data_IF_673086332842
#
_entry.id   IF_673086332842
#
_cell.length_a   1.000
_cell.length_b   1.000
_cell.length_c   1.000
_cell.angle_alpha   90.00
_cell.angle_beta   90.00
_cell.angle_gamma   90.00
#
_symmetry.space_group_name_H-M   'P 1'
#
loop_
_entity.id
_entity.type
_entity.pdbx_description
1 polymer ?
#
# COMPACT_ATOMS: atom_id res chain seq x y z
N UNK A 1 -24.33 32.68 50.64
CA UNK A 1 -24.56 31.62 49.76
C UNK A 1 -23.45 30.98 49.35
N UNK A 2 -23.28 29.92 49.68
CA UNK A 2 -21.86 29.29 48.81
C UNK A 2 -22.80 28.76 47.59
N UNK A 3 -22.71 29.04 46.25
CA UNK A 3 -23.00 28.15 45.17
C UNK A 3 -22.01 27.49 45.09
N UNK A 4 -22.49 26.31 45.44
CA UNK A 4 -22.11 24.83 44.92
C UNK A 4 -22.05 24.50 43.64
N UNK A 5 -20.97 25.03 42.88
CA UNK A 5 -20.75 24.56 41.66
C UNK A 5 -21.39 23.51 41.12
N UNK A 6 -22.26 22.97 40.31
CA UNK A 6 -22.84 21.23 39.98
C UNK A 6 -21.51 21.20 38.84
N UNK A 7 -20.54 20.38 39.03
CA UNK A 7 -19.81 20.07 38.41
C UNK A 7 -20.28 18.67 37.27
N UNK A 8 -21.31 18.20 37.29
CA UNK A 8 -22.31 17.56 36.64
C UNK A 8 -21.99 17.45 35.03
N UNK A 9 -21.74 18.19 34.59
CA UNK A 9 -21.52 18.86 33.24
C UNK A 9 -20.03 18.24 32.61
N UNK A 10 -19.20 17.97 33.81
CA UNK A 10 -17.57 17.53 33.06
C UNK A 10 -17.42 16.04 32.73
N UNK A 11 -18.36 15.23 33.39
CA UNK A 11 -18.62 13.79 33.73
C UNK A 11 -18.78 13.47 31.58
N UNK A 12 -20.00 14.10 30.93
CA UNK A 12 -20.13 13.92 29.35
C UNK A 12 -19.01 14.60 28.91
N UNK A 13 -18.63 15.49 28.84
CA UNK A 13 -17.63 16.29 28.38
C UNK A 13 -16.48 15.30 28.08
N UNK A 14 -15.25 14.78 29.59
CA UNK A 14 -14.74 14.26 29.57
C UNK A 14 -14.83 12.69 28.48
N UNK A 15 -16.25 11.94 28.68
CA UNK A 15 -16.30 10.73 27.87
C UNK A 15 -16.22 10.98 26.46
N UNK A 16 -16.76 12.48 26.27
CA UNK A 16 -16.71 12.79 24.40
C UNK A 16 -15.28 12.83 24.11
N UNK A 17 -14.54 13.94 24.66
CA UNK A 17 -13.23 14.03 24.31
C UNK A 17 -12.22 12.77 24.31
N UNK A 18 -12.81 11.39 25.14
CA UNK A 18 -12.45 10.54 25.19
C UNK A 18 -12.54 9.75 23.91
N UNK A 19 -13.90 9.64 23.56
CA UNK A 19 -14.15 9.12 22.18
C UNK A 19 -13.66 9.97 21.01
N UNK A 20 -13.75 11.11 21.03
CA UNK A 20 -13.08 11.78 19.73
C UNK A 20 -11.76 11.82 19.81
N UNK A 21 -11.19 11.40 20.95
CA UNK A 21 -9.11 10.86 20.59
C UNK A 21 -9.59 9.68 19.71
N UNK A 22 -10.24 8.62 20.01
CA UNK A 22 -10.21 7.51 19.95
C UNK A 22 -10.65 7.29 18.22
N UNK A 23 -11.26 8.01 18.17
CA UNK A 23 -12.21 8.38 17.03
C UNK A 23 -10.45 8.92 15.87
N UNK A 24 -10.42 10.08 16.19
CA UNK A 24 -9.18 10.73 15.70
C UNK A 24 -8.11 9.68 15.47
N UNK A 25 -7.92 8.84 16.57
CA UNK A 25 -6.36 7.97 16.32
C UNK A 25 -6.96 6.47 14.85
N UNK A 26 -7.89 6.25 15.11
CA UNK A 26 -8.74 5.47 14.39
C UNK A 26 -8.65 5.85 12.68
N UNK A 27 -9.19 7.00 12.44
CA UNK A 27 -8.87 8.34 11.61
C UNK A 27 -7.67 8.42 10.91
N UNK A 28 -6.57 8.52 11.76
CA UNK A 28 -5.23 8.93 11.61
C UNK A 28 -4.84 7.62 11.21
N UNK A 29 -4.30 6.55 11.69
CA UNK A 29 -4.24 4.88 11.41
C UNK A 29 -5.16 4.62 9.77
N UNK A 30 -6.16 5.39 9.68
CA UNK A 30 -6.49 4.96 7.95
C UNK A 30 -6.08 6.17 7.35
N UNK A 31 -5.21 6.91 7.38
CA UNK A 31 -4.69 7.86 6.73
C UNK A 31 -3.06 7.56 6.20
N UNK A 32 -2.64 6.59 7.81
CA UNK A 32 -1.16 6.21 8.28
C UNK A 32 -0.96 4.98 7.64
N UNK A 33 -1.64 3.97 7.79
CA UNK A 33 -1.61 2.84 7.08
C UNK A 33 -1.60 2.84 5.72
N UNK A 34 -0.26 2.72 5.32
CA UNK A 34 0.55 2.68 3.80
C UNK A 34 -0.72 2.48 2.93
N UNK A 35 -1.42 2.87 2.00
CA UNK A 35 -1.55 2.59 0.32
C UNK A 35 -0.98 1.19 0.41
N UNK A 36 -1.97 0.13 0.74
CA UNK A 36 -2.30 -1.22 0.34
C UNK A 36 -2.62 -2.23 -0.36
N UNK A 37 -2.93 -1.18 -1.13
CA UNK A 37 -2.86 -1.31 -2.96
C UNK A 37 -2.67 -0.55 -3.65
N UNK A 38 -1.12 -0.34 -3.89
CA UNK A 38 -0.58 0.69 -4.76
C UNK A 38 -1.18 0.25 -5.89
N UNK A 39 -2.06 -0.10 -6.67
CA UNK A 39 -2.83 0.39 -8.06
C UNK A 39 -2.30 1.83 -8.81
N UNK A 40 -0.79 2.20 -8.32
CA UNK A 40 -0.36 3.60 -8.64
C UNK A 40 0.66 3.10 -9.90
N UNK A 41 1.06 3.30 -10.91
CA UNK A 41 2.19 3.23 -11.64
C UNK A 41 3.97 3.54 -10.96
N UNK A 42 4.42 2.39 -10.64
CA UNK A 42 5.97 2.93 -9.99
C UNK A 42 6.52 3.12 -11.59
N UNK A 43 7.56 4.00 -11.68
CA UNK A 43 8.47 4.27 -12.51
C UNK A 43 9.53 3.02 -11.87
N UNK A 44 10.29 2.19 -13.18
CA UNK A 44 11.75 2.03 -12.88
C UNK A 44 12.45 2.63 -13.04
N UNK A 45 14.41 2.86 -12.78
CA UNK A 45 15.41 3.35 -12.79
C UNK A 45 15.32 3.31 -13.99
N UNK A 46 15.62 4.44 -14.86
CA UNK A 46 15.80 4.01 -16.31
C UNK A 46 17.30 3.52 -16.57
N UNK A 47 17.66 2.69 -17.71
CA UNK A 47 18.66 2.44 -18.15
C UNK A 47 19.16 3.56 -18.78
N UNK A 48 20.91 3.44 -19.01
CA UNK A 48 21.56 4.86 -19.90
C UNK A 48 20.87 4.48 -21.18
N UNK A 49 20.45 3.47 -21.42
CA UNK A 49 20.08 3.45 -23.46
C UNK A 49 18.17 3.25 -23.11
N UNK A 50 18.17 3.97 -24.01
CA UNK A 50 16.35 3.96 -23.83
C UNK A 50 15.44 2.41 -24.34
N UNK A 51 14.31 2.57 -23.72
CA UNK A 51 13.99 1.40 -23.58
C UNK A 51 12.52 1.32 -24.79
N UNK A 52 12.59 0.61 -25.83
CA UNK A 52 11.66 0.73 -26.59
C UNK A 52 10.66 -0.87 -26.88
N UNK A 53 10.60 -1.86 -26.37
CA UNK A 53 10.19 -2.70 -26.49
C UNK A 53 10.17 -3.66 -25.51
N UNK A 54 9.10 -4.07 -24.37
CA UNK A 54 9.41 -5.21 -23.79
C UNK A 54 9.31 -6.65 -24.21
N UNK A 55 10.37 -7.71 -23.88
CA UNK A 55 10.84 -8.94 -24.73
C UNK A 55 9.81 -9.95 -23.87
N UNK A 56 9.82 -10.05 -22.27
CA UNK A 56 9.37 -11.41 -21.23
C UNK A 56 9.56 -10.44 -19.80
N UNK A 57 8.96 -11.28 -18.87
CA UNK A 57 9.75 -11.32 -17.37
C UNK A 57 9.51 -12.61 -17.05
N UNK A 58 10.69 -12.51 -16.27
CA UNK A 58 10.24 -14.23 -15.51
C UNK A 58 10.19 -13.57 -14.66
N UNK A 59 8.97 -14.34 -13.83
CA UNK A 59 8.24 -14.50 -12.81
C UNK A 59 9.70 -14.66 -11.41
N UNK A 60 10.14 -16.23 -11.66
CA UNK A 60 11.09 -16.79 -11.22
C UNK A 60 12.30 -15.65 -10.21
N UNK A 61 12.97 -15.61 -11.35
CA UNK A 61 14.33 -14.74 -11.16
C UNK A 61 13.67 -13.34 -10.49
N UNK A 62 12.38 -12.66 -10.88
CA UNK A 62 12.13 -11.50 -10.94
C UNK A 62 12.57 -10.47 -11.75
N UNK A 63 12.99 -10.86 -13.32
CA UNK A 63 13.94 -10.03 -14.74
C UNK A 63 12.87 -9.65 -15.51
N UNK A 64 13.02 -8.76 -15.51
CA UNK A 64 11.73 -8.24 -17.04
C UNK A 64 13.44 -7.60 -18.42
N UNK A 65 12.51 -8.58 -19.04
CA UNK A 65 13.82 -8.15 -20.49
C UNK A 65 12.96 -6.77 -21.27
N UNK A 66 14.12 -6.15 -21.56
CA UNK A 66 13.69 -4.82 -22.22
C UNK A 66 14.83 -4.56 -23.38
N UNK A 67 14.34 -4.57 -24.71
CA UNK A 67 14.74 -4.17 -26.16
C UNK A 67 15.07 -2.47 -25.95
N UNK A 68 16.24 -2.07 -25.99
CA UNK A 68 16.74 -0.58 -25.95
C UNK A 68 16.67 -0.08 -28.07
N UNK A 69 16.52 0.92 -27.86
CA UNK A 69 17.13 1.71 -29.54
C UNK A 69 17.79 1.54 -29.94
N UNK A 70 18.94 0.78 -29.26
CA UNK A 70 20.10 0.43 -29.84
C UNK A 70 20.37 -1.17 -30.02
N UNK A 71 18.91 -1.98 -29.74
CA UNK A 71 18.98 -3.17 -30.31
C UNK A 71 19.63 -3.81 -28.75
N UNK A 72 20.19 -3.67 -27.88
CA UNK A 72 20.42 -4.14 -26.85
C UNK A 72 19.46 -4.83 -25.97
N UNK A 73 19.94 -6.07 -25.22
CA UNK A 73 18.96 -6.56 -24.75
C UNK A 73 19.04 -6.19 -23.12
N UNK A 74 18.49 -5.79 -22.25
CA UNK A 74 18.90 -5.16 -20.91
C UNK A 74 17.87 -6.67 -19.95
N UNK A 75 18.19 -6.47 -18.88
CA UNK A 75 17.75 -6.83 -17.90
C UNK A 75 17.61 -6.42 -16.95
N UNK A 76 16.47 -6.05 -16.70
CA UNK A 76 15.77 -5.00 -15.40
C UNK A 76 15.30 -5.95 -14.38
N UNK A 77 16.21 -5.89 -13.01
CA UNK A 77 15.74 -6.66 -11.67
C UNK A 77 14.45 -5.75 -10.90
N UNK A 78 13.64 -6.27 -11.06
CA UNK A 78 12.54 -6.03 -10.16
C UNK A 78 12.04 -6.53 -8.74
N UNK A 79 11.86 -5.59 -8.55
CA UNK A 79 11.21 -6.09 -6.75
C UNK A 79 10.22 -6.04 -6.69
N UNK A 80 9.30 -7.15 -6.39
CA UNK A 80 8.04 -7.23 -5.99
C UNK A 80 7.08 -6.27 -4.96
N UNK A 81 7.99 -5.41 -4.31
CA UNK A 81 7.29 -5.07 -3.02
C UNK A 81 7.66 -3.50 -2.79
N UNK A 82 7.31 -2.32 -3.60
CA UNK A 82 7.48 -1.02 -3.41
C UNK A 82 8.98 -0.56 -3.41
N UNK A 83 10.44 -1.56 -3.78
CA UNK A 83 11.54 -0.76 -3.69
C UNK A 83 11.90 -0.03 -4.80
N UNK A 84 11.89 1.02 -4.70
CA UNK A 84 11.86 2.08 -6.12
C UNK A 84 13.90 1.98 -6.13
N UNK A 85 13.95 1.18 -5.65
CA UNK A 85 15.91 1.34 -5.22
C UNK A 85 15.91 -0.08 -6.02
N UNK A 86 14.86 -0.96 -7.12
CA UNK A 86 15.04 -1.61 -8.41
C UNK A 86 16.38 -1.30 -8.83
N UNK A 87 17.23 -2.31 -8.61
CA UNK A 87 19.02 -2.14 -9.24
C UNK A 87 18.88 -1.33 -10.64
N UNK A 88 19.06 -0.38 -10.94
CA UNK A 88 19.65 -0.21 -12.45
C UNK A 88 19.55 -1.03 -12.99
N UNK A 89 19.24 -1.19 -14.31
CA UNK A 89 18.94 -2.72 -15.35
C UNK A 89 20.42 -2.85 -15.77
N UNK A 90 20.71 -4.02 -15.16
CA UNK A 90 22.34 -4.14 -15.07
C UNK A 90 22.39 -4.76 -16.95
N UNK A 91 23.44 -4.04 -17.17
CA UNK A 91 24.00 -4.90 -18.49
C UNK A 91 24.74 -6.25 -18.73
N UNK A 92 24.01 -6.84 -18.35
CA UNK A 92 23.96 -8.58 -18.66
C UNK A 92 23.68 -8.44 -19.98
N UNK A 93 24.47 -8.02 -21.02
CA UNK A 93 23.98 -8.94 -22.56
C UNK A 93 23.88 -10.20 -22.81
N UNK A 94 22.09 -10.65 -22.86
CA UNK A 94 22.31 -11.99 -22.78
C UNK A 94 22.33 -12.26 -24.20
N UNK A 95 23.43 -13.60 -24.88
CA UNK A 95 23.64 -13.21 -26.05
C UNK A 95 22.91 -14.07 -27.46
N UNK A 96 21.47 -14.79 -26.32
CA UNK A 96 20.82 -15.53 -26.83
C UNK A 96 19.33 -15.36 -26.13
N UNK A 97 18.27 -15.22 -27.10
CA UNK A 97 16.85 -15.79 -26.71
C UNK A 97 16.52 -16.69 -25.98
N UNK A 98 16.24 -17.08 -25.04
CA UNK A 98 15.79 -17.99 -23.93
C UNK A 98 14.57 -17.71 -24.35
N UNK A 99 13.38 -18.73 -25.07
CA UNK A 99 12.55 -19.09 -25.28
C UNK A 99 12.25 -18.91 -24.02
N UNK A 100 10.78 -18.37 -24.09
CA UNK A 100 9.83 -17.70 -22.87
C UNK A 100 8.64 -19.28 -23.29
N UNK A 101 9.32 -20.12 -22.50
CA UNK A 101 8.08 -21.87 -22.73
C UNK A 101 6.94 -21.20 -22.74
N UNK A 102 5.93 -21.99 -23.76
CA UNK A 102 4.40 -22.15 -23.26
C UNK A 102 3.76 -22.25 -22.33
N UNK A 103 3.85 -20.80 -21.53
CA UNK A 103 2.91 -20.72 -20.40
C UNK A 103 1.48 -21.47 -20.28
N UNK A 104 0.99 -22.66 -20.22
CA UNK A 104 -0.37 -23.11 -20.06
C UNK A 104 -1.10 -21.97 -19.52
N UNK A 105 -2.48 -22.42 -19.73
CA UNK A 105 -3.42 -21.53 -19.72
C UNK A 105 -3.45 -20.97 -17.96
N UNK A 106 -3.48 -19.65 -17.98
CA UNK A 106 -3.95 -19.67 -16.27
C UNK A 106 -4.77 -19.00 -15.89
N UNK A 107 -5.17 -19.20 -15.10
CA UNK A 107 -6.36 -18.49 -14.65
C UNK A 107 -6.06 -17.02 -14.23
N UNK A 108 -6.41 -16.19 -15.00
CA UNK A 108 -5.87 -14.38 -14.82
C UNK A 108 -7.66 -14.08 -14.43
N UNK A 109 -7.28 -13.02 -13.20
CA UNK A 109 -8.55 -11.85 -12.75
C UNK A 109 -8.03 -11.14 -13.51
N UNK A 110 -8.90 -10.44 -14.19
CA UNK A 110 -8.89 -8.90 -14.78
C UNK A 110 -9.19 -7.93 -14.06
N UNK A 111 -8.12 -6.82 -13.86
CA UNK A 111 -8.79 -5.93 -12.78
C UNK A 111 -8.42 -4.53 -13.83
N UNK A 112 -9.21 -3.57 -13.35
CA UNK A 112 -9.48 -2.19 -13.57
C UNK A 112 -7.96 -1.60 -13.44
N UNK A 113 -7.14 -1.79 -15.11
CA UNK A 113 -6.03 -1.06 -14.91
C UNK A 113 -6.38 1.04 -14.98
N UNK A 114 -5.49 1.40 -13.83
CA UNK A 114 -5.43 2.92 -13.83
C UNK A 114 -4.91 3.46 -14.98
N UNK A 115 -5.47 4.80 -15.54
CA UNK A 115 -4.87 5.29 -16.53
C UNK A 115 -2.89 5.78 -16.76
N UNK A 116 -2.31 5.01 -17.41
CA UNK A 116 -0.89 5.24 -17.93
C UNK A 116 -0.63 6.82 -17.58
N UNK A 117 1.13 6.96 -16.49
CA UNK A 117 1.22 8.30 -16.78
C UNK A 117 1.67 9.25 -18.13
N UNK A 118 1.65 8.77 -19.15
CA UNK A 118 2.10 9.62 -20.23
C UNK A 118 1.37 8.36 -21.03
N UNK A 119 1.55 8.68 -22.56
CA UNK A 119 1.63 7.90 -23.61
C UNK A 119 2.22 6.33 -24.24
N UNK A 120 1.95 5.31 -24.24
CA UNK A 120 2.10 3.78 -24.32
C UNK A 120 2.76 3.73 -25.62
N UNK A 121 4.07 2.98 -25.34
CA UNK A 121 4.60 2.42 -26.97
C UNK A 121 4.77 1.22 -26.76
N UNK A 122 5.07 0.36 -25.61
CA UNK A 122 4.89 -0.95 -25.60
C UNK A 122 3.84 -1.39 -24.16
N UNK A 123 3.73 -2.48 -24.34
CA UNK A 123 3.10 -2.83 -22.99
C UNK A 123 3.12 -4.61 -22.91
N UNK A 124 3.85 -4.92 -21.46
CA UNK A 124 3.92 -6.00 -21.47
C UNK A 124 2.79 -6.66 -19.65
N UNK A 125 1.73 -7.41 -20.22
CA UNK A 125 1.27 -8.04 -19.32
C UNK A 125 1.50 -9.45 -19.03
N UNK A 126 1.64 -9.63 -17.45
CA UNK A 126 2.32 -10.85 -16.86
C UNK A 126 1.27 -11.29 -15.72
N UNK A 127 1.03 -12.84 -15.52
CA UNK A 127 0.39 -13.35 -14.74
C UNK A 127 1.00 -14.45 -13.92
N UNK A 128 1.12 -14.35 -12.45
CA UNK A 128 1.35 -15.95 -12.02
C UNK A 128 0.69 -16.62 -12.40
N UNK A 129 1.23 -18.34 -13.18
CA UNK A 129 0.63 -18.70 -12.92
C UNK A 129 0.59 -19.86 -11.77
N UNK A 130 0.06 -19.28 -10.67
CA UNK A 130 -0.45 -19.82 -9.66
C UNK A 130 -1.98 -20.54 -9.28
N UNK A 131 -2.32 -21.11 -8.63
CA UNK A 131 -3.50 -21.52 -8.69
C UNK A 131 -4.26 -20.45 -7.67
N UNK A 132 -3.35 -19.87 -6.84
CA UNK A 132 -3.82 -18.90 -5.76
C UNK A 132 -3.15 -17.09 -6.12
N UNK A 133 -2.95 -16.80 -7.36
CA UNK A 133 -2.63 -15.51 -8.08
C UNK A 133 -3.33 -15.15 -8.60
N UNK A 134 -3.75 -14.19 -7.98
CA UNK A 134 -4.57 -12.83 -7.19
C UNK A 134 -3.98 -11.92 -8.44
N UNK A 135 -3.05 -11.56 -9.11
CA UNK A 135 -1.98 -10.89 -8.61
C UNK A 135 -2.05 -11.14 -10.65
N UNK A 136 -1.92 -9.44 -11.23
CA UNK A 136 -1.76 -8.74 -12.55
C UNK A 136 -0.57 -7.84 -12.45
N UNK A 137 0.11 -8.00 -13.34
CA UNK A 137 1.43 -7.13 -12.99
C UNK A 137 1.50 -6.18 -14.71
N UNK A 138 1.37 -5.35 -15.23
CA UNK A 138 1.58 -4.85 -16.45
C UNK A 138 2.88 -4.30 -15.99
N UNK A 139 3.46 -4.17 -17.35
CA UNK A 139 4.74 -3.45 -17.45
C UNK A 139 4.59 -2.15 -18.82
N UNK A 140 4.51 -1.17 -18.87
CA UNK A 140 4.56 0.08 -20.12
C UNK A 140 5.85 0.36 -19.96
N UNK A 141 6.42 0.89 -21.35
CA UNK A 141 6.99 1.61 -21.84
C UNK A 141 6.49 2.75 -22.29
N UNK A 142 7.05 4.49 -22.03
CA UNK A 142 6.18 5.05 -22.29
C UNK A 142 6.58 5.87 -23.88
N UNK A 143 6.93 6.97 -24.41
CA UNK A 143 6.87 7.60 -25.50
C UNK A 143 8.41 8.30 -25.18
N UNK A 144 8.28 8.60 -23.81
CA UNK A 144 9.81 9.15 -23.15
C UNK A 144 10.52 8.80 -22.38
N UNK A 145 10.45 7.13 -23.27
CA UNK A 145 11.42 6.16 -22.99
C UNK A 145 11.68 5.39 -21.56
N UNK A 146 10.99 5.97 -20.84
CA UNK A 146 10.75 5.46 -19.13
C UNK A 146 9.67 4.23 -19.41
N UNK A 147 9.98 3.67 -18.20
CA UNK A 147 9.68 2.12 -18.10
C UNK A 147 8.77 1.70 -16.08
N UNK A 148 7.71 1.90 -16.68
CA UNK A 148 6.37 1.61 -15.54
C UNK A 148 5.87 0.52 -15.00
N UNK A 149 5.85 0.36 -13.96
CA UNK A 149 5.14 -0.88 -13.30
C UNK A 149 3.81 -0.32 -12.93
N UNK A 150 2.92 -1.82 -13.09
CA UNK A 150 1.52 -1.35 -12.41
C UNK A 150 1.41 -3.24 -11.91
N UNK A 151 1.27 -2.96 -10.29
CA UNK A 151 1.20 -4.48 -9.54
C UNK A 151 -0.30 -4.14 -9.25
N UNK A 152 -1.14 -4.87 -9.34
CA UNK A 152 -2.55 -5.13 -8.67
C UNK A 152 -2.39 -6.80 -8.28
N UNK A 153 -3.17 -6.79 -7.00
CA UNK A 153 -3.13 -7.93 -6.40
C UNK A 153 -4.69 -8.03 -5.61
N UNK A 154 -5.71 -9.21 -5.57
CA UNK A 154 -6.86 -9.37 -4.46
C UNK A 154 -6.37 -10.17 -3.71
N UNK A 155 -5.33 -9.62 -2.56
CA UNK A 155 -5.22 -10.24 -1.46
C UNK A 155 -6.57 -10.10 -0.80
N UNK A 156 -7.69 -11.23 -0.79
CA UNK A 156 -8.47 -11.37 -0.11
C UNK A 156 -8.61 -11.91 1.64
N UNK A 157 -7.12 -12.33 1.22
CA UNK A 157 -6.30 -12.50 3.01
C UNK A 157 -5.77 -11.23 3.01
N UNK A 158 -5.36 -10.04 2.56
CA UNK A 158 -4.90 -8.77 2.64
C UNK A 158 -5.75 -7.86 3.16
N UNK A 159 -7.29 -7.71 2.89
CA UNK A 159 -8.35 -6.78 3.38
C UNK A 159 -8.68 -7.49 4.33
N UNK A 160 -8.92 -8.49 4.66
CA UNK A 160 -9.33 -9.23 5.70
C UNK A 160 -8.21 -9.31 6.81
N UNK A 161 -6.99 -9.18 6.84
CA UNK A 161 -6.25 -8.84 7.88
C UNK A 161 -6.33 -7.02 8.15
N UNK A 162 -6.42 -6.58 7.37
CA UNK A 162 -6.44 -4.86 7.32
C UNK A 162 -7.42 -4.65 8.21
N UNK A 163 -8.51 -5.20 7.49
CA UNK A 163 -9.58 -4.51 8.16
C UNK A 163 -9.96 -5.05 9.85
N UNK A 164 -9.42 -6.85 10.24
CA UNK A 164 -8.82 -7.18 11.28
C UNK A 164 -8.04 -5.91 12.57
N UNK A 165 -7.22 -5.91 11.78
CA UNK A 165 -6.13 -4.34 12.60
C UNK A 165 -7.04 -3.58 12.99
N UNK A 166 -7.59 -2.83 11.48
CA UNK A 166 -8.11 -1.72 11.73
C UNK A 166 -9.89 -1.96 12.89
N UNK A 167 -10.16 -3.07 13.27
CA UNK A 167 -11.32 -2.99 13.96
C UNK A 167 -10.52 -3.18 15.76
N UNK A 168 -9.46 -4.21 15.89
CA UNK A 168 -8.28 -3.78 16.84
C UNK A 168 -8.30 -2.74 17.13
N UNK A 169 -7.36 -1.85 16.17
CA UNK A 169 -7.10 -0.14 16.91
C UNK A 169 -8.25 0.08 17.51
N UNK A 170 -9.26 0.29 16.89
CA UNK A 170 -10.16 1.06 17.08
C UNK A 170 -10.93 0.99 18.12
N UNK A 171 -11.18 -0.43 18.56
CA UNK A 171 -11.57 -0.99 19.99
C UNK A 171 -11.28 -0.67 21.43
N UNK A 172 -9.81 -1.00 20.81
CA UNK A 172 -8.41 -0.39 21.91
C UNK A 172 -8.31 1.46 22.20
N UNK A 173 -8.71 1.87 21.01
CA UNK A 173 -8.42 3.26 21.49
C UNK A 173 -10.02 3.68 22.03
N UNK A 174 -11.06 2.88 22.05
CA UNK A 174 -12.24 3.18 22.46
C UNK A 174 -11.87 2.99 24.27
N UNK A 175 -11.75 1.56 24.50
CA UNK A 175 -11.52 1.22 25.71
C UNK A 175 -10.40 2.47 26.62
N UNK A 176 -9.29 2.53 25.76
CA UNK A 176 -8.64 3.33 26.19
C UNK A 176 -8.99 5.07 26.69
N UNK A 177 -9.98 5.46 25.76
CA UNK A 177 -10.16 6.79 25.79
C UNK A 177 -11.63 6.63 27.42
N UNK A 178 -12.32 5.60 27.33
CA UNK A 178 -12.93 5.20 28.60
C UNK A 178 -12.65 5.12 30.06
N UNK A 179 -11.17 4.35 29.82
CA UNK A 179 -10.57 4.62 31.03
C UNK A 179 -10.14 5.98 31.13
N UNK A 180 -9.51 6.36 30.96
CA UNK A 180 -8.86 8.10 30.87
C UNK A 180 -9.74 8.88 31.07
N UNK A 181 -11.19 8.89 30.56
CA UNK A 181 -12.64 9.58 31.12
C UNK A 181 -13.05 9.19 32.01
N UNK A 182 -13.05 7.92 32.74
CA UNK A 182 -13.32 7.49 34.04
C UNK A 182 -12.40 8.06 35.40
N UNK A 183 -11.18 7.77 34.80
CA UNK A 183 -9.91 8.43 35.85
C UNK A 183 -9.94 9.91 36.10
N UNK A 184 -10.23 10.42 35.31
CA UNK A 184 -10.46 12.11 35.63
C UNK A 184 -11.01 12.60 35.87
N UNK A 185 -12.81 11.68 35.53
CA UNK A 185 -13.77 12.24 36.54
C UNK A 185 -13.61 11.61 37.76
N UNK A 186 -13.23 10.78 38.31
CA UNK A 186 -12.95 10.27 39.78
C UNK A 186 -12.17 11.10 40.26
N UNK A 187 -11.27 11.49 39.65
CA UNK A 187 -9.94 12.79 40.33
C UNK A 187 -10.98 14.03 40.40
N UNK A 188 -11.70 14.61 39.60
CA UNK A 188 -12.09 15.26 40.13
C UNK A 188 -13.66 15.53 40.64
N UNK A 189 -14.14 14.56 41.01
CA UNK A 189 -15.04 14.27 42.13
C UNK A 189 -14.34 14.24 43.82
N UNK A 190 -13.07 13.68 44.18
CA UNK A 190 -12.01 13.71 45.00
C UNK A 190 -11.61 14.65 45.17
N UNK A 191 -11.21 15.87 44.43
CA UNK A 191 -10.91 17.07 44.48
C UNK A 191 -12.03 18.10 45.26
N UNK A 192 -13.31 18.15 44.60
CA UNK A 192 -14.28 18.74 45.05
C UNK A 192 -14.41 18.43 46.23
N UNK A 193 -14.68 17.56 46.70
CA UNK A 193 -14.75 16.61 48.28
C UNK A 193 -13.82 17.32 49.20
N UNK A 194 -12.89 17.35 48.89
CA UNK A 194 -11.33 17.91 50.05
C UNK A 194 -11.76 19.90 50.05
N UNK A 195 -12.54 20.27 49.23
CA UNK A 195 -12.88 22.09 49.00
C UNK A 195 -13.77 22.36 49.64
N UNK A 196 -14.92 21.57 50.79
CA UNK A 196 -15.93 21.72 51.45
C UNK A 196 -15.68 21.24 52.73
N UNK A 197 -15.20 22.75 53.52
CA UNK A 197 -14.92 22.25 55.08
C UNK A 197 -16.24 22.35 55.78
#
# INVERSE_FOLDING_TARGET
MNSTRDYSWFTPLGGLAGLALGLLLAITSFNVLPVWEQQIYQGIPASTDPAVELLGFDYRNQFLYVRSQSQKIYICPVTWFGDTKAGSCHKTQLGTTKELGDSSPCKFSIFPTPYPPGNIIASLEAHPCSDDANIQINWIVLSDNSIWRLTQSTGGVSEAIANFFMLVYATVGIILGLVIGFTISRIARHRSAHETP
#
